data_IF_888913208866
#
_entry.id   IF_888913208866
#
_cell.length_a   1.000
_cell.length_b   1.000
_cell.length_c   1.000
_cell.angle_alpha   90.00
_cell.angle_beta   90.00
_cell.angle_gamma   90.00
#
_symmetry.space_group_name_H-M   'P 1'
#
loop_
_entity.id
_entity.type
_entity.pdbx_description
1 polymer ?
#
# COMPACT_ATOMS: atom_id res chain seq x y z
N UNK A 1 -33.10 24.21 12.24
CA UNK A 1 -33.40 24.23 10.66
C UNK A 1 -34.15 22.74 10.12
N UNK A 2 -35.15 23.71 9.42
CA UNK A 2 -36.24 22.73 8.94
C UNK A 2 -35.71 22.19 7.26
N UNK A 3 -36.25 21.34 7.21
CA UNK A 3 -35.93 20.44 5.56
C UNK A 3 -35.82 21.44 4.39
N UNK A 4 -36.90 21.88 4.24
CA UNK A 4 -37.37 23.03 3.03
C UNK A 4 -35.58 23.89 3.06
N UNK A 5 -35.71 24.58 4.63
CA UNK A 5 -34.73 25.07 4.71
C UNK A 5 -32.81 25.21 4.66
N UNK A 6 -33.02 23.46 4.72
CA UNK A 6 -31.92 22.78 4.09
C UNK A 6 -31.83 22.53 2.49
N UNK A 7 -33.05 22.18 2.24
CA UNK A 7 -32.91 22.04 0.16
C UNK A 7 -32.54 23.96 0.05
N UNK A 8 -33.15 24.47 0.46
CA UNK A 8 -32.89 26.08 -0.11
C UNK A 8 -31.21 26.29 0.16
N UNK A 9 -30.39 26.07 1.37
CA UNK A 9 -29.21 26.21 1.70
C UNK A 9 -27.99 25.39 0.96
N UNK A 10 -28.69 24.10 0.67
CA UNK A 10 -27.62 23.16 -0.33
C UNK A 10 -27.81 23.48 -1.74
N UNK A 11 -28.95 24.22 -2.50
CA UNK A 11 -29.33 24.51 -3.54
C UNK A 11 -29.95 22.90 -4.49
N UNK A 12 -30.57 22.26 -3.43
CA UNK A 12 -30.70 21.32 -3.71
C UNK A 12 -32.71 21.09 -3.97
N UNK A 13 -33.13 20.60 -5.24
CA UNK A 13 -34.29 20.27 -5.41
C UNK A 13 -35.28 18.87 -4.34
N UNK A 14 -36.43 18.54 -4.29
CA UNK A 14 -37.15 17.81 -3.03
C UNK A 14 -36.92 16.50 -3.48
N UNK A 15 -36.52 16.35 -5.29
CA UNK A 15 -36.34 14.70 -5.83
C UNK A 15 -35.11 14.62 -6.16
N UNK A 16 -34.06 15.69 -5.90
CA UNK A 16 -33.17 14.95 -6.39
C UNK A 16 -32.24 14.10 -5.35
N UNK A 17 -31.38 13.38 -6.12
CA UNK A 17 -31.09 11.96 -5.22
C UNK A 17 -29.89 12.29 -4.34
N UNK A 18 -29.24 11.38 -3.57
CA UNK A 18 -28.40 11.64 -2.44
C UNK A 18 -27.00 12.13 -3.36
N UNK A 19 -26.63 11.17 -4.17
CA UNK A 19 -25.46 11.83 -5.08
C UNK A 19 -25.27 13.09 -5.16
N UNK A 20 -26.31 13.72 -5.83
CA UNK A 20 -26.24 15.38 -6.35
C UNK A 20 -26.42 16.04 -5.17
N UNK A 21 -27.23 15.24 -3.94
CA UNK A 21 -26.75 16.62 -2.51
C UNK A 21 -25.35 16.81 -2.05
N UNK A 22 -25.42 15.37 -1.81
CA UNK A 22 -23.70 15.53 -1.41
C UNK A 22 -22.84 15.85 -2.39
N UNK A 23 -22.60 16.23 -3.94
CA UNK A 23 -22.14 16.99 -5.04
C UNK A 23 -21.96 18.45 -4.64
N UNK A 24 -23.53 18.79 -4.35
CA UNK A 24 -23.96 20.66 -4.29
C UNK A 24 -22.93 20.97 -2.62
N UNK A 25 -23.14 19.69 -1.85
CA UNK A 25 -22.75 19.95 -0.31
C UNK A 25 -21.29 19.86 -0.69
N UNK A 26 -20.62 19.02 -1.26
CA UNK A 26 -19.14 19.27 -1.25
C UNK A 26 -18.87 20.83 -2.34
N UNK A 27 -19.33 21.16 -3.75
CA UNK A 27 -19.44 22.28 -3.87
C UNK A 27 -19.25 23.68 -3.18
N UNK A 28 -20.41 23.13 -1.97
CA UNK A 28 -20.78 25.14 -1.20
C UNK A 28 -19.34 24.75 -0.53
N UNK A 29 -19.07 23.24 0.11
CA UNK A 29 -17.94 23.54 1.36
C UNK A 29 -16.48 23.64 0.86
N UNK A 30 -16.09 23.12 -0.50
CA UNK A 30 -15.21 23.89 -1.03
C UNK A 30 -15.02 25.50 -1.14
N UNK A 31 -16.27 26.43 -1.60
CA UNK A 31 -16.34 27.53 -1.40
C UNK A 31 -16.27 28.18 -0.16
N UNK A 32 -16.93 27.82 1.28
CA UNK A 32 -17.05 28.32 2.12
C UNK A 32 -16.54 27.50 3.51
N UNK A 33 -15.20 26.79 3.05
CA UNK A 33 -14.46 25.76 4.01
C UNK A 33 -13.66 26.71 5.33
N UNK A 34 -14.04 26.08 6.70
CA UNK A 34 -13.79 26.99 7.59
C UNK A 34 -12.02 27.45 7.51
N UNK A 35 -10.89 26.29 6.81
CA UNK A 35 -9.21 26.97 6.44
C UNK A 35 -9.28 27.42 5.18
N UNK A 36 -10.35 28.01 4.55
CA UNK A 36 -10.47 29.01 3.52
C UNK A 36 -9.49 30.42 3.43
N UNK A 37 -9.00 31.04 3.07
CA UNK A 37 -7.94 31.94 3.34
C UNK A 37 -9.24 33.34 3.08
N UNK A 38 -9.57 33.90 4.17
CA UNK A 38 -10.20 35.36 4.23
C UNK A 38 -11.11 34.66 5.02
N UNK A 39 -11.86 33.28 5.43
CA UNK A 39 -12.85 32.96 6.49
C UNK A 39 -13.01 32.98 8.01
N UNK A 40 -12.27 34.23 8.53
CA UNK A 40 -12.22 34.92 10.05
C UNK A 40 -13.50 35.04 9.85
N UNK A 41 -14.03 36.18 9.65
CA UNK A 41 -15.78 36.44 9.90
C UNK A 41 -16.69 35.32 10.26
N UNK A 42 -17.35 36.23 11.43
CA UNK A 42 -17.86 35.54 12.16
C UNK A 42 -19.28 34.80 11.25
N UNK A 43 -19.69 35.51 10.11
CA UNK A 43 -21.03 35.33 9.50
C UNK A 43 -20.36 34.48 8.30
N UNK A 44 -19.18 34.25 8.08
CA UNK A 44 -18.61 33.09 7.13
C UNK A 44 -18.43 31.72 7.99
N UNK A 45 -17.60 31.69 8.90
CA UNK A 45 -18.03 30.03 10.05
C UNK A 45 -19.43 30.06 10.13
N UNK A 46 -20.32 31.02 10.35
CA UNK A 46 -21.55 30.66 10.65
C UNK A 46 -22.61 30.06 9.38
N UNK A 47 -22.01 30.18 7.82
CA UNK A 47 -22.49 29.90 6.76
C UNK A 47 -21.99 28.24 6.40
N UNK A 48 -20.78 27.97 6.79
CA UNK A 48 -19.91 26.93 6.88
C UNK A 48 -21.19 25.85 7.62
N UNK A 49 -20.90 26.16 9.12
CA UNK A 49 -22.01 25.66 10.13
C UNK A 49 -23.15 25.09 9.37
N UNK A 50 -23.83 26.24 8.86
CA UNK A 50 -25.09 26.20 8.44
C UNK A 50 -25.36 25.05 7.00
N UNK A 51 -24.46 24.99 6.05
CA UNK A 51 -24.26 24.04 5.49
C UNK A 51 -24.05 22.27 5.62
N UNK A 52 -23.20 22.43 6.70
CA UNK A 52 -23.16 21.00 7.60
C UNK A 52 -24.57 20.78 8.03
N UNK A 53 -24.83 21.39 8.76
CA UNK A 53 -26.23 21.21 9.62
C UNK A 53 -27.41 20.81 8.48
N UNK A 54 -27.41 21.81 7.02
CA UNK A 54 -28.27 21.46 6.22
C UNK A 54 -27.74 20.02 5.74
N UNK A 55 -26.81 19.71 5.34
CA UNK A 55 -26.43 18.59 4.74
C UNK A 55 -26.83 16.96 5.58
N UNK A 56 -26.49 17.12 7.20
CA UNK A 56 -26.84 16.07 8.09
C UNK A 56 -28.62 16.03 8.50
N UNK A 57 -29.30 17.03 7.99
CA UNK A 57 -30.53 16.80 8.05
C UNK A 57 -30.95 16.01 6.58
N UNK A 58 -30.61 16.47 5.53
CA UNK A 58 -30.92 15.67 4.54
C UNK A 58 -30.33 14.47 4.31
N UNK A 59 -28.76 14.36 4.99
CA UNK A 59 -28.99 12.79 4.85
C UNK A 59 -29.66 11.91 5.40
N UNK A 60 -30.34 12.29 6.90
CA UNK A 60 -30.83 11.49 7.63
C UNK A 60 -32.14 10.94 7.33
N UNK A 61 -33.14 12.20 6.82
CA UNK A 61 -34.16 11.91 5.98
C UNK A 61 -34.58 11.09 4.71
N UNK A 62 -33.09 11.41 3.76
CA UNK A 62 -33.32 10.13 2.34
C UNK A 62 -32.61 9.19 2.75
N UNK A 63 -32.28 8.64 3.88
CA UNK A 63 -31.71 7.61 4.66
C UNK A 63 -32.80 6.64 4.53
N UNK A 64 -34.20 7.32 5.11
CA UNK A 64 -35.31 6.27 4.79
C UNK A 64 -36.08 6.84 4.12
N UNK A 65 -35.90 6.36 2.69
CA UNK A 65 -36.84 5.48 1.71
C UNK A 65 -36.22 4.64 0.93
N UNK A 66 -36.77 2.87 0.98
CA UNK A 66 -35.72 1.98 -0.12
C UNK A 66 -36.25 2.37 -1.14
N UNK A 67 -34.96 2.15 -1.94
CA UNK A 67 -34.72 1.39 -3.30
C UNK A 67 -33.22 1.48 -3.37
N UNK A 68 -32.05 1.02 -2.71
CA UNK A 68 -31.10 1.28 -2.91
C UNK A 68 -31.24 -0.35 -4.01
N UNK A 69 -31.15 -0.10 -5.24
CA UNK A 69 -30.50 -1.49 -5.84
C UNK A 69 -29.56 -2.26 -5.01
N UNK A 70 -29.36 -3.63 -5.38
CA UNK A 70 -28.76 -4.28 -4.41
C UNK A 70 -27.20 -4.12 -5.10
N UNK A 71 -26.11 -3.62 -3.85
CA UNK A 71 -25.13 -3.24 -4.34
C UNK A 71 -24.49 -3.77 -5.45
N UNK A 72 -24.43 -3.25 -6.23
CA UNK A 72 -23.41 -2.96 -7.58
C UNK A 72 -22.37 -2.90 -7.45
N UNK A 73 -21.49 -3.81 -6.84
CA UNK A 73 -20.03 -4.19 -7.22
C UNK A 73 -19.57 -2.88 -8.18
N UNK A 74 -19.17 -1.99 -7.11
CA UNK A 74 -18.55 -0.44 -8.38
C UNK A 74 -16.75 -1.18 -8.33
N UNK A 75 -16.68 -2.32 -7.88
CA UNK A 75 -15.24 -2.18 -7.57
C UNK A 75 -15.07 -4.14 -8.50
N UNK A 76 -14.35 -4.45 -9.38
CA UNK A 76 -14.49 -5.62 -9.40
C UNK A 76 -13.23 -7.06 -9.16
N UNK A 77 -12.38 -6.24 -8.09
CA UNK A 77 -11.31 -6.76 -7.48
C UNK A 77 -12.08 -8.29 -6.72
N UNK A 78 -11.01 -8.78 -6.71
CA UNK A 78 -11.23 -10.66 -5.67
C UNK A 78 -11.07 -10.04 -4.09
N UNK A 79 -12.48 -10.98 -3.44
CA UNK A 79 -12.70 -10.16 -2.25
C UNK A 79 -11.73 -11.48 -1.27
N UNK A 80 -11.35 -10.77 -0.05
CA UNK A 80 -10.23 -11.50 0.99
C UNK A 80 -11.55 -11.25 2.11
N UNK A 81 -12.47 -12.49 2.34
CA UNK A 81 -13.16 -12.19 3.47
C UNK A 81 -13.03 -12.33 4.62
N UNK A 82 -11.56 -12.78 5.00
CA UNK A 82 -11.25 -12.86 6.08
C UNK A 82 -9.86 -12.20 6.55
N UNK A 83 -9.45 -10.95 5.62
CA UNK A 83 -8.71 -9.87 5.62
C UNK A 83 -8.94 -9.21 7.42
N UNK A 84 -8.03 -8.67 7.97
CA UNK A 84 -8.18 -8.03 9.46
C UNK A 84 -8.75 -7.10 9.19
N UNK A 85 -8.54 -5.67 8.18
CA UNK A 85 -9.78 -4.89 8.16
C UNK A 85 -10.03 -4.73 6.80
N UNK A 86 -11.19 -3.67 6.50
CA UNK A 86 -11.19 -3.59 5.29
C UNK A 86 -10.17 -2.49 4.59
N UNK A 87 -10.03 -1.99 3.34
CA UNK A 87 -8.64 -0.77 2.99
C UNK A 87 -10.03 0.09 1.77
N UNK A 88 -9.31 0.69 2.13
CA UNK A 88 -9.72 2.47 0.58
C UNK A 88 -9.47 2.01 -0.19
N UNK A 89 -10.23 1.90 -1.39
CA UNK A 89 -9.57 1.64 -2.93
C UNK A 89 -9.54 3.27 -3.57
N UNK A 90 -8.43 3.64 -3.90
CA UNK A 90 -8.39 4.83 -4.33
C UNK A 90 -8.07 4.37 -6.19
N UNK A 91 -8.03 5.86 -6.45
CA UNK A 91 -7.63 6.14 -7.82
C UNK A 91 -7.10 7.43 -7.98
N UNK A 92 -6.18 7.44 -8.51
CA UNK A 92 -5.26 8.94 -9.15
C UNK A 92 -5.99 9.64 -10.17
N UNK A 93 -6.55 10.81 -9.54
CA UNK A 93 -6.83 12.13 -10.93
C UNK A 93 -5.53 12.91 -10.70
N UNK A 94 -5.36 13.05 -12.23
CA UNK A 94 -4.37 13.88 -13.01
C UNK A 94 -4.97 15.09 -12.94
N UNK A 95 -4.71 16.60 -12.27
CA UNK A 95 -5.28 17.48 -12.55
C UNK A 95 -4.56 18.44 -12.86
N UNK A 96 -3.91 18.28 -13.81
CA UNK A 96 -2.68 19.71 -13.96
C UNK A 96 -1.43 18.90 -13.16
N UNK A 97 -0.83 19.76 -12.05
CA UNK A 97 0.63 19.30 -11.19
C UNK A 97 0.44 19.03 -10.22
N UNK A 98 -0.78 18.54 -9.82
CA UNK A 98 -1.58 17.88 -8.31
C UNK A 98 -1.83 16.57 -8.28
N UNK A 99 -1.21 15.43 -7.72
CA UNK A 99 -1.83 14.27 -7.90
C UNK A 99 -2.52 14.23 -6.66
N UNK A 100 -3.83 13.83 -6.88
CA UNK A 100 -4.53 13.65 -5.66
C UNK A 100 -5.63 12.38 -5.76
N UNK A 101 -5.31 11.50 -4.60
CA UNK A 101 -6.34 10.56 -4.59
C UNK A 101 -7.67 10.39 -4.30
N UNK A 102 -8.49 9.80 -5.06
CA UNK A 102 -10.14 9.59 -5.03
C UNK A 102 -10.24 8.36 -4.23
N UNK A 103 -11.23 8.46 -2.92
CA UNK A 103 -11.74 7.15 -2.72
C UNK A 103 -12.91 6.47 -3.31
N UNK A 104 -12.43 5.71 -4.26
CA UNK A 104 -13.68 5.01 -4.95
C UNK A 104 -14.95 4.40 -4.10
N UNK A 105 -13.74 3.31 -3.55
CA UNK A 105 -14.88 2.48 -2.32
C UNK A 105 -14.08 1.73 -1.06
N UNK A 106 -14.74 1.15 -0.36
CA UNK A 106 -13.71 0.51 1.31
C UNK A 106 -14.00 -0.99 1.21
N UNK A 107 -13.36 -1.56 1.37
CA UNK A 107 -13.98 -3.30 1.06
C UNK A 107 -11.91 -4.07 1.17
N UNK A 108 -12.59 -5.34 1.50
CA UNK A 108 -11.52 -6.26 1.63
C UNK A 108 -11.05 -6.65 0.28
N UNK A 109 -10.78 -5.83 -0.95
CA UNK A 109 -10.46 -6.25 -2.03
C UNK A 109 -9.20 -6.46 -2.07
N UNK A 110 -8.64 -7.78 -2.36
CA UNK A 110 -7.48 -8.05 -2.80
C UNK A 110 -6.90 -6.90 -4.39
N UNK A 111 -5.47 -6.66 -3.91
CA UNK A 111 -4.74 -5.83 -4.88
C UNK A 111 -4.87 -6.56 -6.80
N UNK A 112 -5.11 -5.59 -7.86
CA UNK A 112 -5.22 -6.38 -8.89
C UNK A 112 -4.44 -5.26 -9.37
N UNK A 113 -3.19 -5.55 -10.47
CA UNK A 113 -2.40 -4.20 -11.03
C UNK A 113 -3.27 -4.06 -12.35
N UNK A 114 -4.01 -4.40 -12.58
CA UNK A 114 -4.94 -4.13 -13.61
C UNK A 114 -5.89 -2.97 -13.46
N UNK A 115 -6.28 -3.20 -12.24
CA UNK A 115 -7.30 -2.32 -11.84
C UNK A 115 -7.18 -0.98 -10.54
N UNK A 116 -5.86 -1.26 -10.02
CA UNK A 116 -5.61 -0.34 -9.09
C UNK A 116 -3.92 0.12 -9.07
N UNK A 117 -3.40 1.33 -9.26
CA UNK A 117 -2.00 1.97 -9.16
C UNK A 117 -1.40 1.13 -7.98
N UNK A 118 -0.44 0.67 -7.94
CA UNK A 118 0.71 0.63 -7.06
C UNK A 118 -0.03 1.62 -5.46
N UNK A 119 0.54 2.40 -6.36
CA UNK A 119 0.99 3.63 -5.05
C UNK A 119 -0.72 3.79 -4.65
N UNK A 120 -1.28 3.97 -4.49
CA UNK A 120 -2.66 3.70 -4.09
C UNK A 120 -2.96 2.90 -3.15
N UNK A 121 -2.49 1.31 -3.84
CA UNK A 121 -2.62 0.14 -2.91
C UNK A 121 -1.58 0.92 -1.18
N UNK A 122 -0.44 1.31 -2.08
CA UNK A 122 0.61 1.60 -0.84
C UNK A 122 -0.23 2.42 0.23
N UNK A 123 -0.87 3.62 -0.30
CA UNK A 123 -1.70 4.62 0.53
C UNK A 123 -3.02 4.09 1.44
N UNK A 124 -3.32 3.13 0.74
CA UNK A 124 -4.34 2.24 1.09
C UNK A 124 -4.11 1.45 2.41
N UNK A 125 -2.90 0.66 2.32
CA UNK A 125 -2.40 -0.37 3.58
C UNK A 125 -1.73 0.86 4.60
N UNK A 126 -1.31 1.77 4.02
CA UNK A 126 -1.13 2.90 4.89
C UNK A 126 -1.82 3.19 5.98
N UNK A 127 -2.79 3.93 5.29
CA UNK A 127 -3.77 4.13 6.23
C UNK A 127 -4.90 3.65 6.80
N UNK A 128 -5.13 2.11 6.45
CA UNK A 128 -5.44 0.99 7.01
C UNK A 128 -4.63 0.45 8.63
N UNK A 129 -3.40 0.43 8.16
CA UNK A 129 -2.45 0.14 9.14
C UNK A 129 -2.38 1.61 10.42
N UNK A 130 -2.69 2.82 9.89
CA UNK A 130 -2.83 4.29 11.11
C UNK A 130 -4.74 3.98 11.20
N UNK A 131 -5.60 3.20 10.94
CA UNK A 131 -6.62 3.14 11.55
C UNK A 131 -6.80 2.02 12.51
N UNK A 132 -6.12 1.22 12.36
CA UNK A 132 -5.93 0.29 13.30
C UNK A 132 -5.39 0.70 14.90
N UNK A 133 -4.10 1.16 14.20
CA UNK A 133 -3.32 1.95 15.77
C UNK A 133 -4.26 3.22 16.61
N UNK A 134 -4.80 3.86 15.87
CA UNK A 134 -5.49 5.10 16.31
C UNK A 134 -6.81 4.70 16.81
N UNK A 135 -7.31 3.24 16.77
CA UNK A 135 -8.28 2.92 17.32
C UNK A 135 -7.53 2.21 18.63
N UNK A 136 -6.96 2.03 19.06
CA UNK A 136 -5.93 1.44 19.88
C UNK A 136 -5.56 3.01 20.68
N UNK A 137 -5.12 4.02 20.64
CA UNK A 137 -4.77 5.25 20.47
C UNK A 137 -6.09 5.81 21.44
N UNK A 138 -7.12 5.59 20.43
CA UNK A 138 -8.47 6.17 21.17
C UNK A 138 -8.90 5.55 22.58
N UNK A 139 -8.88 4.29 22.51
CA UNK A 139 -9.25 3.41 23.90
C UNK A 139 -8.54 3.86 24.92
N UNK A 140 -7.17 4.56 24.60
CA UNK A 140 -5.94 4.78 25.72
C UNK A 140 -6.01 6.22 26.09
N UNK A 141 -7.39 7.15 25.46
CA UNK A 141 -7.51 8.62 25.93
C UNK A 141 -6.71 9.70 24.73
N UNK A 142 -6.11 8.66 24.18
CA UNK A 142 -4.91 10.28 23.10
C UNK A 142 -5.89 10.14 21.59
N UNK A 143 -5.96 11.58 21.59
CA UNK A 143 -6.96 12.00 20.42
C UNK A 143 -6.45 12.84 19.29
N UNK A 144 -5.13 13.23 19.62
CA UNK A 144 -4.39 14.44 18.92
C UNK A 144 -2.80 13.77 19.22
N UNK A 145 -2.20 13.70 18.07
CA UNK A 145 -0.69 13.74 17.54
C UNK A 145 0.33 14.71 18.07
N UNK A 146 -0.24 15.73 18.60
CA UNK A 146 0.44 16.96 19.30
C UNK A 146 2.07 16.06 20.05
N UNK A 147 1.41 15.19 20.57
CA UNK A 147 2.70 14.67 21.89
C UNK A 147 3.63 13.65 20.77
N UNK A 148 5.06 14.34 20.54
CA UNK A 148 5.92 14.46 20.17
C UNK A 148 6.44 13.13 20.09
N UNK A 149 6.55 12.38 21.21
CA UNK A 149 7.09 10.97 21.06
C UNK A 149 6.34 9.68 20.37
N UNK A 150 4.74 10.17 20.29
CA UNK A 150 3.63 9.09 19.89
C UNK A 150 4.39 8.54 18.63
N UNK A 151 4.60 9.59 17.58
CA UNK A 151 4.58 9.14 15.56
C UNK A 151 6.04 8.26 15.73
N UNK A 152 6.96 8.41 16.54
CA UNK A 152 8.54 7.74 16.90
C UNK A 152 8.72 6.59 17.10
N UNK A 153 7.53 5.95 17.85
CA UNK A 153 7.15 5.17 18.68
C UNK A 153 6.40 4.05 18.07
N UNK A 154 5.45 4.75 17.49
CA UNK A 154 3.85 4.12 16.40
C UNK A 154 4.62 3.46 15.54
N UNK A 155 5.79 4.19 14.84
CA UNK A 155 6.13 3.90 13.35
C UNK A 155 6.66 2.50 13.45
N UNK A 156 7.20 1.82 14.21
CA UNK A 156 7.91 0.24 14.10
C UNK A 156 6.03 -0.67 14.12
N UNK A 157 5.43 -0.31 14.63
CA UNK A 157 4.28 -0.82 14.70
C UNK A 157 3.56 -0.54 13.61
N UNK A 158 3.68 0.12 13.32
CA UNK A 158 2.80 1.00 11.44
C UNK A 158 3.66 0.28 10.83
N UNK A 159 4.78 0.24 10.73
CA UNK A 159 5.65 -0.60 9.72
C UNK A 159 5.43 -2.19 9.58
N UNK A 160 5.25 -2.92 10.76
CA UNK A 160 4.57 -4.15 10.89
C UNK A 160 3.10 -4.38 10.38
N UNK A 161 2.15 -3.60 10.84
CA UNK A 161 1.11 -4.00 10.57
C UNK A 161 0.80 -3.73 8.87
N UNK A 162 1.50 -2.73 7.99
CA UNK A 162 1.17 -2.57 6.77
C UNK A 162 2.20 -3.66 6.12
N UNK A 163 2.96 -4.49 6.46
CA UNK A 163 3.57 -5.59 5.82
C UNK A 163 2.58 -6.75 5.77
N UNK A 164 2.34 -6.69 7.79
CA UNK A 164 0.94 -7.90 7.29
C UNK A 164 -0.27 -8.15 6.60
N UNK A 165 -0.73 -6.81 6.26
CA UNK A 165 -1.66 -6.24 5.57
C UNK A 165 -1.36 -6.07 3.99
N UNK A 166 -0.11 -6.07 3.88
CA UNK A 166 -0.20 -6.11 2.29
C UNK A 166 0.03 -8.15 1.82
N UNK A 167 0.77 -8.54 2.98
CA UNK A 167 0.25 -9.88 2.93
C UNK A 167 -0.82 -10.91 2.79
N UNK A 168 -2.08 -9.85 3.40
CA UNK A 168 -3.22 -10.29 3.12
C UNK A 168 -4.09 -10.03 1.52
N UNK A 169 -3.59 -9.24 1.38
CA UNK A 169 -4.07 -8.17 0.51
C UNK A 169 -3.37 -7.80 -1.00
N UNK A 170 -2.10 -8.72 -1.30
CA UNK A 170 -1.52 -9.01 -2.47
C UNK A 170 -1.29 -10.41 -2.57
N UNK A 171 -1.90 -11.03 -3.81
CA UNK A 171 -1.19 -12.55 -4.21
C UNK A 171 -0.57 -12.39 -5.28
N UNK A 172 1.04 -13.02 -3.79
CA UNK A 172 2.01 -12.97 -4.96
C UNK A 172 1.78 -13.77 -6.15
N UNK A 173 1.27 -15.00 -6.96
CA UNK A 173 1.74 -15.56 -7.86
C UNK A 173 0.59 -15.41 -8.40
N UNK A 174 -0.19 -14.54 -8.09
CA UNK A 174 -2.08 -13.98 -9.14
C UNK A 174 -0.85 -12.97 -9.44
N UNK A 175 -0.52 -11.48 -8.58
CA UNK A 175 0.32 -10.38 -9.51
C UNK A 175 1.38 -10.77 -10.38
N UNK A 176 2.55 -11.54 -9.99
CA UNK A 176 2.98 -12.33 -10.93
C UNK A 176 3.09 -12.17 -12.20
N UNK A 177 2.10 -13.01 -12.65
CA UNK A 177 1.44 -12.84 -14.18
C UNK A 177 0.98 -11.90 -14.85
N UNK A 178 0.51 -10.96 -13.94
CA UNK A 178 0.05 -9.42 -14.82
C UNK A 178 1.11 -8.69 -14.82
N UNK A 179 1.86 -8.58 -13.57
CA UNK A 179 3.15 -7.83 -13.71
C UNK A 179 4.19 -8.31 -14.89
N UNK A 180 4.52 -9.82 -14.74
CA UNK A 180 6.05 -9.96 -15.84
C UNK A 180 5.58 -11.04 -16.73
N UNK A 181 6.33 -10.74 -17.94
CA UNK A 181 5.55 -11.61 -19.00
C UNK A 181 6.35 -12.64 -18.68
N UNK A 182 6.20 -13.76 -19.30
CA UNK A 182 6.43 -15.02 -19.12
C UNK A 182 7.39 -14.92 -20.47
N UNK A 183 8.80 -15.43 -19.79
CA UNK A 183 9.59 -16.52 -20.61
C UNK A 183 9.17 -18.12 -20.95
N UNK A 184 8.60 -17.80 -22.49
CA UNK A 184 8.66 -18.84 -22.68
C UNK A 184 10.00 -19.98 -22.94
N UNK A 185 10.26 -21.37 -22.42
CA UNK A 185 11.31 -22.17 -22.32
C UNK A 185 11.11 -23.96 -22.17
N UNK A 186 11.22 -24.12 -23.54
CA UNK A 186 11.43 -25.63 -23.41
C UNK A 186 10.47 -26.56 -23.10
N UNK A 187 9.64 -27.30 -24.07
CA UNK A 187 9.12 -28.62 -23.87
C UNK A 187 8.12 -28.98 -22.98
N UNK A 188 8.27 -28.58 -21.83
CA UNK A 188 7.00 -28.69 -20.53
C UNK A 188 6.44 -27.76 -20.35
N UNK A 189 5.93 -26.61 -21.25
CA UNK A 189 5.14 -26.02 -20.99
C UNK A 189 4.72 -24.96 -19.82
N UNK A 190 6.10 -24.99 -18.96
CA UNK A 190 6.05 -24.42 -17.19
C UNK A 190 5.87 -23.06 -17.53
N UNK A 191 5.48 -22.00 -17.34
CA UNK A 191 5.97 -20.54 -17.27
C UNK A 191 6.66 -20.34 -16.57
N UNK A 192 7.64 -19.84 -16.73
CA UNK A 192 8.54 -19.31 -16.18
C UNK A 192 8.88 -17.46 -16.18
N UNK A 193 8.87 -16.88 -14.99
CA UNK A 193 8.66 -15.28 -15.56
C UNK A 193 10.33 -14.62 -15.21
N UNK A 194 10.72 -13.51 -15.79
CA UNK A 194 11.76 -12.96 -15.91
C UNK A 194 11.53 -11.57 -14.62
N UNK A 195 12.31 -11.01 -14.01
CA UNK A 195 11.91 -10.25 -12.73
C UNK A 195 13.81 -9.71 -13.33
N UNK A 196 13.84 -8.16 -13.42
CA UNK A 196 14.81 -7.71 -13.18
C UNK A 196 15.10 -6.81 -12.00
N UNK A 197 16.93 -7.33 -12.13
CA UNK A 197 17.36 -6.83 -10.41
C UNK A 197 18.79 -6.25 -11.02
N UNK A 198 19.48 -5.24 -10.05
CA UNK A 198 20.70 -5.19 -9.81
C UNK A 198 21.34 -4.99 -9.02
N UNK A 199 22.84 -5.31 -8.60
CA UNK A 199 23.76 -4.71 -7.27
C UNK A 199 24.49 -3.60 -7.61
N UNK A 200 24.43 -2.88 -6.73
CA UNK A 200 25.67 -2.05 -6.99
C UNK A 200 26.39 -1.99 -5.83
N UNK A 201 27.26 -1.39 -6.16
CA UNK A 201 28.96 -1.31 -5.17
C UNK A 201 30.00 -0.40 -5.17
N UNK A 202 30.72 0.54 -4.32
CA UNK A 202 31.82 1.75 -4.47
C UNK A 202 32.61 1.24 -3.81
N UNK A 203 33.90 2.08 -4.69
CA UNK A 203 34.76 2.00 -3.56
C UNK A 203 35.89 0.67 -4.27
N UNK A 204 36.00 0.19 -3.21
CA UNK A 204 37.23 -1.08 -2.95
C UNK A 204 36.89 -2.03 -2.07
N UNK A 205 35.58 -2.11 -1.78
CA UNK A 205 35.81 -3.51 -0.96
C UNK A 205 35.66 -4.52 -1.95
N UNK A 206 35.47 -5.44 -0.82
CA UNK A 206 35.99 -7.17 -1.54
C UNK A 206 34.77 -7.38 -2.99
N UNK A 207 33.40 -6.91 -2.28
CA UNK A 207 32.25 -7.24 -3.03
C UNK A 207 32.66 -6.54 -4.30
N UNK A 208 33.10 -4.95 -4.33
CA UNK A 208 33.03 -4.47 -5.76
C UNK A 208 34.31 -5.72 -6.27
N UNK A 209 35.12 -5.80 -6.05
CA UNK A 209 36.17 -6.62 -6.84
C UNK A 209 35.82 -7.75 -7.27
N UNK A 210 34.80 -8.65 -6.32
CA UNK A 210 34.16 -9.91 -6.64
C UNK A 210 33.21 -9.55 -7.88
N UNK A 211 32.43 -8.61 -8.05
CA UNK A 211 31.46 -8.21 -8.82
C UNK A 211 31.70 -7.43 -10.31
N UNK A 212 33.40 -6.97 -10.15
CA UNK A 212 33.63 -6.80 -11.32
C UNK A 212 34.73 -7.52 -12.31
N UNK A 213 34.39 -8.99 -11.70
CA UNK A 213 34.73 -9.98 -12.56
C UNK A 213 33.79 -10.89 -12.77
N UNK A 214 32.61 -10.56 -12.41
CA UNK A 214 31.54 -11.02 -12.76
C UNK A 214 31.55 -11.22 -14.26
N UNK A 215 30.91 -12.21 -15.08
CA UNK A 215 30.31 -12.00 -16.70
C UNK A 215 29.25 -12.53 -16.67
N UNK A 216 28.65 -11.96 -18.09
CA UNK A 216 26.67 -12.46 -18.05
C UNK A 216 26.96 -14.12 -18.41
N UNK A 217 25.79 -14.85 -17.43
CA UNK A 217 25.58 -16.28 -17.22
C UNK A 217 25.93 -16.38 -16.58
N UNK A 218 26.79 -16.04 -14.88
CA UNK A 218 27.20 -16.28 -14.35
C UNK A 218 26.25 -16.45 -13.29
N UNK A 219 25.85 -17.66 -12.55
CA UNK A 219 24.95 -17.89 -11.31
C UNK A 219 25.32 -17.02 -9.78
N UNK A 220 23.93 -16.63 -9.44
CA UNK A 220 24.22 -15.99 -8.21
C UNK A 220 23.60 -16.66 -7.23
N UNK A 221 23.58 -17.02 -6.09
CA UNK A 221 22.29 -17.78 -5.09
C UNK A 221 21.91 -16.19 -3.94
N UNK A 222 20.92 -16.90 -3.60
CA UNK A 222 20.04 -16.60 -2.40
C UNK A 222 20.80 -16.84 -1.32
N UNK A 223 21.55 -15.86 -0.33
CA UNK A 223 21.86 -16.00 1.04
C UNK A 223 20.73 -15.97 2.62
N UNK A 224 20.12 -15.19 2.27
CA UNK A 224 19.25 -14.56 3.33
C UNK A 224 18.03 -13.69 2.52
N UNK A 225 16.84 -13.65 3.73
CA UNK A 225 16.05 -13.18 3.23
C UNK A 225 15.47 -12.38 4.40
N UNK A 226 15.73 -11.61 4.72
CA UNK A 226 15.68 -10.56 6.05
C UNK A 226 15.00 -9.43 5.75
N UNK A 227 13.89 -8.71 6.64
CA UNK A 227 13.91 -7.36 6.51
C UNK A 227 13.48 -7.05 4.78
N UNK A 228 12.48 -7.62 4.03
CA UNK A 228 12.01 -7.50 2.80
C UNK A 228 13.50 -6.92 1.92
N UNK A 229 14.73 -7.91 2.08
CA UNK A 229 15.96 -7.35 1.34
C UNK A 229 16.26 -8.83 0.97
N UNK A 230 16.69 -8.83 -0.44
CA UNK A 230 16.89 -10.20 -0.80
C UNK A 230 18.88 -10.15 -0.90
N UNK A 231 19.90 -10.60 0.14
CA UNK A 231 21.00 -10.96 -0.10
C UNK A 231 21.32 -12.23 -0.90
N UNK A 232 22.56 -11.53 -1.66
CA UNK A 232 22.80 -12.50 -2.66
C UNK A 232 24.50 -13.02 -2.60
N UNK A 233 24.89 -13.74 -2.68
CA UNK A 233 26.43 -14.29 -3.21
C UNK A 233 26.92 -14.56 -4.65
N UNK A 234 27.88 -14.85 -4.45
CA UNK A 234 28.59 -15.54 -5.81
C UNK A 234 28.46 -17.04 -5.77
N UNK A 235 29.33 -17.64 -6.69
CA UNK A 235 29.14 -19.27 -7.02
C UNK A 235 30.21 -19.63 -6.03
N UNK A 236 30.88 -19.13 -5.32
CA UNK A 236 32.32 -19.32 -3.98
C UNK A 236 31.82 -18.70 -2.60
N UNK A 237 30.49 -18.08 -2.80
CA UNK A 237 29.76 -17.82 -1.34
C UNK A 237 30.13 -16.42 -0.76
N UNK A 238 30.71 -15.93 -1.46
CA UNK A 238 31.07 -14.76 -1.49
C UNK A 238 29.89 -13.22 -1.49
N UNK A 239 29.66 -13.17 -0.36
CA UNK A 239 28.43 -11.90 -0.45
C UNK A 239 28.76 -10.56 -1.28
N UNK A 240 27.86 -10.58 -2.04
CA UNK A 240 27.53 -9.59 -3.11
C UNK A 240 26.87 -8.15 -2.41
N UNK A 241 25.91 -8.71 -1.68
CA UNK A 241 25.11 -7.55 -0.90
C UNK A 241 23.42 -7.71 -0.97
N UNK A 242 22.87 -6.69 -1.13
CA UNK A 242 21.44 -6.60 -0.82
C UNK A 242 20.85 -6.34 -2.25
N UNK A 243 20.20 -6.95 -3.29
CA UNK A 243 19.32 -7.11 -4.39
C UNK A 243 18.17 -5.96 -4.42
N UNK A 244 18.60 -5.45 -5.55
CA UNK A 244 17.46 -4.14 -5.37
C UNK A 244 17.15 -4.69 -6.81
N UNK A 245 15.70 -4.63 -7.11
CA UNK A 245 14.35 -4.93 -8.00
C UNK A 245 14.11 -3.59 -8.71
N UNK A 246 13.93 -3.72 -10.23
CA UNK A 246 14.19 -2.40 -11.27
C UNK A 246 12.46 -1.72 -10.77
N UNK A 247 11.53 -2.83 -10.29
CA UNK A 247 10.06 -2.05 -10.27
C UNK A 247 9.63 -2.00 -8.72
N UNK A 248 9.30 -1.39 -7.97
CA UNK A 248 8.76 -1.35 -6.42
C UNK A 248 7.51 -2.48 -6.14
N UNK A 249 6.56 -2.86 -7.24
CA UNK A 249 5.65 -3.45 -6.81
C UNK A 249 6.35 -5.28 -6.46
N UNK A 250 7.19 -5.33 -7.21
CA UNK A 250 8.63 -6.57 -7.60
C UNK A 250 9.11 -6.97 -6.03
N UNK A 251 8.96 -6.48 -5.15
CA UNK A 251 9.11 -6.40 -3.43
C UNK A 251 8.05 -7.08 -2.85
N UNK A 252 7.02 -6.95 -3.33
CA UNK A 252 5.85 -7.23 -2.56
C UNK A 252 5.34 -8.69 -3.03
N UNK A 253 6.02 -8.78 -4.29
CA UNK A 253 5.78 -10.22 -4.82
C UNK A 253 6.53 -11.20 -4.87
N UNK A 254 8.07 -11.04 -5.36
CA UNK A 254 9.53 -11.54 -5.20
C UNK A 254 9.80 -12.21 -4.11
N UNK A 255 9.95 -11.13 -2.78
CA UNK A 255 9.87 -11.78 -1.94
C UNK A 255 9.24 -12.46 -0.90
N UNK A 256 7.50 -12.63 -1.13
CA UNK A 256 7.12 -13.70 -0.75
C UNK A 256 6.97 -15.00 -1.63
N UNK A 257 7.21 -15.22 -3.02
CA UNK A 257 7.51 -16.50 -3.85
C UNK A 257 8.69 -17.06 -3.49
N UNK A 258 10.01 -16.58 -2.56
CA UNK A 258 10.98 -17.08 -2.52
C UNK A 258 10.62 -17.40 -1.03
N UNK A 259 10.27 -16.39 -0.23
CA UNK A 259 9.99 -17.46 1.29
C UNK A 259 8.98 -18.56 1.23
N UNK A 260 8.01 -18.37 0.72
CA UNK A 260 7.04 -19.36 0.76
C UNK A 260 7.23 -20.95 -0.42
N UNK A 261 8.15 -20.21 -0.52
CA UNK A 261 8.98 -21.24 -2.01
C UNK A 261 7.67 -21.95 -3.10
N UNK A 262 7.05 -20.75 -3.46
CA UNK A 262 5.94 -21.11 -4.26
C UNK A 262 6.33 -20.80 -5.71
N UNK A 263 8.04 -21.04 -6.09
CA UNK A 263 8.61 -21.09 -7.31
C UNK A 263 10.15 -21.62 -7.39
N UNK A 264 10.59 -22.09 -8.25
CA UNK A 264 12.22 -22.24 -8.51
C UNK A 264 12.42 -20.56 -8.82
N UNK A 265 13.50 -20.47 -8.01
CA UNK A 265 14.33 -19.36 -8.37
C UNK A 265 16.26 -19.37 -8.80
N UNK A 266 15.84 -19.14 -10.10
CA UNK A 266 17.70 -18.71 -10.80
C UNK A 266 17.73 -17.47 -11.06
N UNK A 267 18.92 -16.87 -9.95
CA UNK A 267 19.35 -15.78 -10.76
C UNK A 267 20.88 -16.29 -11.72
N UNK A 268 20.71 -14.77 -12.52
CA UNK A 268 21.97 -14.92 -13.69
C UNK A 268 22.28 -13.78 -14.07
N UNK A 269 23.71 -13.41 -13.76
CA UNK A 269 24.24 -12.06 -13.88
C UNK A 269 23.70 -11.56 -15.79
N UNK A 270 23.22 -10.72 -15.94
CA UNK A 270 22.93 -10.14 -17.58
C UNK A 270 24.11 -9.43 -17.87
N UNK A 271 24.68 -8.46 -17.24
CA UNK A 271 25.41 -7.63 -17.26
C UNK A 271 25.92 -6.85 -16.74
N UNK A 272 27.54 -6.12 -16.66
CA UNK A 272 28.19 -5.80 -15.60
C UNK A 272 28.92 -4.21 -16.21
N UNK A 273 28.59 -3.26 -15.70
CA UNK A 273 28.58 -1.83 -15.89
C UNK A 273 30.11 -1.91 -14.50
N UNK A 274 31.39 -1.34 -15.51
CA UNK A 274 32.24 -0.96 -14.09
C UNK A 274 32.62 0.50 -14.68
N UNK A 275 31.93 1.79 -13.66
CA UNK A 275 32.77 2.94 -14.07
C UNK A 275 33.82 3.70 -13.01
N UNK A 276 35.05 3.81 -14.06
CA UNK A 276 36.06 4.38 -13.16
C UNK A 276 36.18 5.30 -13.72
N UNK A 277 35.60 6.48 -14.22
CA UNK A 277 35.92 7.49 -14.47
C UNK A 277 35.94 8.69 -13.30
N UNK A 278 35.26 8.48 -12.16
CA UNK A 278 35.14 8.92 -11.24
C UNK A 278 35.59 8.13 -9.78
N UNK A 279 36.42 8.88 -8.68
CA UNK A 279 36.53 8.43 -8.13
C UNK A 279 34.92 8.91 -6.61
N UNK A 280 34.45 7.68 -5.83
CA UNK A 280 35.11 6.15 -5.66
C UNK A 280 34.52 5.68 -7.13
N UNK A 281 35.18 4.41 -7.33
CA UNK A 281 34.95 3.77 -8.66
C UNK A 281 33.83 3.11 -8.12
N UNK A 282 32.99 2.98 -9.43
CA UNK A 282 31.23 2.07 -9.53
C UNK A 282 30.84 1.17 -10.26
N UNK A 283 30.48 -0.20 -9.69
CA UNK A 283 30.56 -1.32 -10.48
C UNK A 283 28.60 -1.37 -9.85
N UNK A 284 28.39 -1.67 -10.88
CA UNK A 284 26.73 -2.52 -11.32
C UNK A 284 26.44 -3.54 -12.01
N UNK A 285 26.23 -4.74 -10.99
CA UNK A 285 25.64 -5.68 -11.86
C UNK A 285 24.24 -6.01 -12.47
N UNK A 286 23.86 -5.70 -13.32
CA UNK A 286 22.28 -6.39 -13.30
C UNK A 286 22.18 -8.02 -13.76
N UNK A 287 20.90 -7.84 -13.17
CA UNK A 287 20.44 -9.63 -12.89
C UNK A 287 19.14 -9.85 -12.92
N UNK A 288 19.20 -10.96 -13.68
CA UNK A 288 17.71 -11.90 -14.36
C UNK A 288 17.49 -12.57 -13.29
N UNK A 289 16.38 -12.51 -12.49
CA UNK A 289 15.68 -13.48 -11.67
C UNK A 289 14.67 -14.29 -12.57
N UNK A 290 15.02 -15.52 -13.12
CA UNK A 290 13.72 -16.69 -13.40
C UNK A 290 12.93 -17.18 -12.19
N UNK A 291 11.67 -17.07 -12.38
CA UNK A 291 10.72 -17.90 -11.33
C UNK A 291 10.22 -18.92 -12.39
N UNK A 292 10.26 -19.98 -11.70
CA UNK A 292 9.06 -21.04 -12.33
C UNK A 292 8.86 -21.25 -11.00
N UNK A 293 7.50 -21.19 -11.31
CA UNK A 293 6.30 -21.34 -10.36
C UNK A 293 5.72 -22.33 -10.62
N UNK A 294 5.66 -23.46 -9.21
CA UNK A 294 5.61 -25.16 -9.49
C UNK A 294 4.15 -25.09 -9.18
N UNK A 295 3.41 -25.16 -8.51
CA UNK A 295 1.99 -24.98 -8.02
C UNK A 295 1.24 -23.76 -7.86
N UNK A 296 -0.23 -23.39 -8.15
CA UNK A 296 -0.98 -22.50 -8.27
C UNK A 296 -1.85 -22.08 -7.35
N UNK A 297 -1.89 -23.07 -6.35
CA UNK A 297 -2.91 -22.93 -4.95
C UNK A 297 -2.31 -21.91 -4.27
N UNK A 298 -1.76 -20.73 -3.99
CA UNK A 298 -1.65 -20.41 -2.75
C UNK A 298 -2.66 -20.44 -2.08
N UNK A 299 -1.98 -21.08 -0.66
CA UNK A 299 -3.56 -21.74 0.76
C UNK A 299 -3.08 -20.08 0.99
N UNK A 300 -4.07 -19.52 1.21
CA UNK A 300 -4.66 -17.76 1.73
C UNK A 300 -4.31 -18.20 3.08
N UNK A 301 -2.83 -18.10 3.65
CA UNK A 301 -3.54 -18.32 5.63
C UNK A 301 -3.41 -17.52 6.44
N UNK A 302 -4.97 -16.21 5.94
CA UNK A 302 -5.31 -15.35 6.21
C UNK A 302 -4.72 -15.38 7.82
N UNK A 303 -5.35 -16.65 8.62
CA UNK A 303 -5.77 -16.89 9.67
C UNK A 303 -4.29 -16.59 10.13
N UNK A 304 -3.02 -16.59 9.82
CA UNK A 304 -1.57 -16.55 10.60
C UNK A 304 -1.49 -14.96 10.65
N UNK A 305 -1.76 -14.02 9.65
CA UNK A 305 -1.34 -12.80 9.27
C UNK A 305 -2.90 -12.31 10.73
N UNK A 306 -4.19 -12.96 10.69
CA UNK A 306 -4.47 -11.91 11.77
C UNK A 306 -4.26 -12.03 12.98
N UNK A 307 -3.63 -13.28 13.18
CA UNK A 307 -2.76 -13.92 14.97
C UNK A 307 -2.00 -12.69 15.16
N UNK A 308 -1.38 -12.29 13.76
CA UNK A 308 0.10 -11.74 14.24
C UNK A 308 -0.26 -10.17 14.55
N UNK A 309 -1.39 -10.17 13.14
CA UNK A 309 -1.85 -8.40 13.86
C UNK A 309 -2.16 -8.23 15.13
N UNK A 310 -3.23 -9.09 15.90
CA UNK A 310 -3.68 -8.92 16.78
C UNK A 310 -2.45 -9.22 17.60
N UNK A 311 -1.50 -9.78 17.94
CA UNK A 311 -0.33 -9.46 18.77
C UNK A 311 0.48 -8.15 18.97
N UNK A 312 0.21 -7.68 17.74
CA UNK A 312 1.11 -6.48 17.67
C UNK A 312 -0.17 -5.42 18.16
N UNK A 313 -1.21 -5.47 18.03
CA UNK A 313 -2.06 -4.21 18.44
C UNK A 313 -1.56 -4.54 20.19
N UNK A 314 -2.33 -5.73 20.64
CA UNK A 314 -2.31 -6.18 22.01
C UNK A 314 -0.61 -5.31 22.45
N UNK A 315 0.48 -5.49 21.76
CA UNK A 315 1.52 -4.71 22.31
C UNK A 315 2.22 -3.46 22.20
N UNK A 316 0.81 -3.05 21.29
CA UNK A 316 1.04 -1.19 21.19
C UNK A 316 -0.23 -1.11 22.73
N UNK A 317 -1.10 -1.64 22.59
CA UNK A 317 -2.12 -1.18 24.22
C UNK A 317 -1.09 -1.26 24.93
N UNK A 318 -0.34 -2.36 25.69
CA UNK A 318 0.16 -2.28 26.59
C UNK A 318 1.34 -1.30 26.63
N UNK A 319 2.41 -1.00 25.66
CA UNK A 319 3.09 0.49 25.54
C UNK A 319 2.27 1.80 26.10
N UNK A 320 1.19 1.94 25.24
CA UNK A 320 0.16 3.14 25.43
C UNK A 320 -0.02 3.06 27.11
N UNK A 321 -0.43 1.76 27.93
CA UNK A 321 -0.82 1.85 28.95
C UNK A 321 0.34 2.25 30.12
N UNK A 322 1.47 1.46 29.34
CA UNK A 322 2.83 1.89 30.36
C UNK A 322 3.43 3.19 30.37
N UNK A 323 3.03 3.79 29.34
CA UNK A 323 3.16 5.92 29.30
C UNK A 323 1.97 6.09 30.12
N UNK A 324 0.69 6.07 29.84
CA UNK A 324 -0.17 6.63 30.48
C UNK A 324 0.10 6.00 32.17
N UNK A 325 0.77 5.67 32.89
CA UNK A 325 0.96 5.41 34.25
C UNK A 325 1.90 6.45 34.65
N UNK A 326 3.28 6.68 33.79
CA UNK A 326 4.31 7.60 34.03
C UNK A 326 4.38 8.47 34.13
N UNK A 327 3.19 9.12 33.71
CA UNK A 327 2.57 11.19 33.59
C UNK A 327 1.22 11.24 34.93
#
# INVERSE_FOLDING_TARGET
MTVKEAENILEVGRLDDAVKVKKKFRKLMIQYHPDAVGSDTPEYRKKAQQINEAYSILREKRAVKGDIPAKTDIWKGRIVEQAFTERSIYMILWEGYKTEYLQVTKGKYTWDPDLEEFDCLLKSLNEAALELLEIIECRNGIYSDEEFDIKTERFPYQVRLFHLLAGQYISPSYCLKKLAVPVKNDENKRNSYKVRAFLGEKGRSRAFRTMSGLTAGDPLYIDTLENNRIMVSDGKGVPLGYLSLAENQMYYVVIPILRKHLAQAKLSVSDVEVRKSSRPYRVRVNIDIYLQVENMEEQENVSEYNTEINTILDKYDIYLKEIGRTN
#
